data_IF_278004149566
#
_entry.id   IF_278004149566
#
_cell.length_a   1.000
_cell.length_b   1.000
_cell.length_c   1.000
_cell.angle_alpha   90.00
_cell.angle_beta   90.00
_cell.angle_gamma   90.00
#
_symmetry.space_group_name_H-M   'P 1'
#
loop_
_entity.id
_entity.type
_entity.pdbx_description
1 polymer ?
#
# COMPACT_ATOMS: atom_id res chain seq x y z
N UNK A 1 -29.28 -26.08 52.30
CA UNK A 1 -29.40 -24.99 50.71
C UNK A 1 -28.21 -25.60 49.53
N UNK A 2 -29.15 -25.90 49.00
CA UNK A 2 -28.31 -26.17 47.38
C UNK A 2 -27.06 -26.43 46.96
N UNK A 3 -26.88 -28.30 47.07
CA UNK A 3 -26.94 -28.83 45.39
C UNK A 3 -25.80 -28.83 43.96
N UNK A 4 -24.94 -29.80 44.49
CA UNK A 4 -23.80 -30.19 43.22
C UNK A 4 -24.68 -30.58 42.56
N UNK A 5 -24.65 -30.23 41.07
CA UNK A 5 -24.76 -31.08 39.76
C UNK A 5 -23.21 -31.72 39.02
N UNK A 6 -23.08 -32.81 38.98
CA UNK A 6 -22.02 -33.63 38.60
C UNK A 6 -21.60 -33.26 36.70
N UNK A 7 -20.88 -33.62 36.70
CA UNK A 7 -20.08 -33.61 35.22
C UNK A 7 -20.71 -35.35 34.77
N UNK A 8 -20.92 -35.85 33.73
CA UNK A 8 -21.51 -37.66 33.48
C UNK A 8 -21.08 -37.49 32.21
N UNK A 9 -19.80 -37.62 31.67
CA UNK A 9 -19.11 -38.38 30.51
C UNK A 9 -19.96 -39.58 29.98
N UNK A 10 -21.12 -39.37 28.99
CA UNK A 10 -21.61 -40.82 28.05
C UNK A 10 -20.74 -40.90 27.06
N UNK A 11 -19.86 -42.05 27.31
CA UNK A 11 -19.61 -42.99 26.17
C UNK A 11 -21.17 -43.63 25.89
N UNK A 12 -21.69 -43.57 24.90
CA UNK A 12 -22.39 -44.39 24.08
C UNK A 12 -22.16 -45.57 23.14
N UNK A 13 -21.73 -46.42 23.54
CA UNK A 13 -21.25 -47.12 22.29
C UNK A 13 -22.62 -48.35 21.97
N UNK A 14 -22.98 -48.08 21.07
CA UNK A 14 -24.04 -49.34 20.40
C UNK A 14 -23.58 -49.67 19.07
N UNK A 15 -22.70 -51.23 19.49
CA UNK A 15 -22.65 -51.78 18.31
C UNK A 15 -24.21 -52.62 18.19
N UNK A 16 -24.37 -52.92 16.71
CA UNK A 16 -25.29 -54.04 16.13
C UNK A 16 -24.91 -54.15 14.54
N UNK A 17 -24.58 -55.04 14.50
CA UNK A 17 -24.46 -55.84 13.30
C UNK A 17 -24.19 -55.78 11.37
N UNK A 18 -23.10 -56.56 11.29
CA UNK A 18 -23.06 -56.80 10.03
C UNK A 18 -23.94 -57.42 9.36
N UNK A 19 -23.92 -56.03 8.31
CA UNK A 19 -24.87 -56.83 7.16
C UNK A 19 -24.27 -56.38 5.91
N UNK A 20 -23.85 -57.30 4.70
CA UNK A 20 -23.48 -56.82 3.61
C UNK A 20 -24.63 -55.67 2.95
N UNK A 21 -24.70 -54.54 2.61
CA UNK A 21 -25.43 -54.10 1.63
C UNK A 21 -24.85 -52.86 1.55
N UNK A 22 -23.89 -52.36 0.28
CA UNK A 22 -23.00 -51.41 0.10
C UNK A 22 -23.96 -50.44 0.03
N UNK A 23 -22.91 -48.87 -0.14
CA UNK A 23 -22.97 -47.16 -0.30
C UNK A 23 -24.16 -46.93 -0.09
N UNK A 24 -24.16 -46.37 1.03
CA UNK A 24 -24.62 -44.33 1.45
C UNK A 24 -24.13 -43.77 2.50
N UNK A 25 -23.57 -44.52 3.50
CA UNK A 25 -23.50 -43.89 5.16
C UNK A 25 -22.07 -42.68 4.50
N UNK A 26 -21.54 -42.09 3.62
CA UNK A 26 -20.32 -41.57 3.75
C UNK A 26 -20.92 -40.30 2.90
N UNK A 27 -21.83 -39.84 2.40
CA UNK A 27 -22.57 -38.62 1.37
C UNK A 27 -23.43 -37.88 2.72
N UNK A 28 -24.02 -38.70 3.35
CA UNK A 28 -25.37 -37.43 4.32
C UNK A 28 -23.71 -36.94 5.30
N UNK A 29 -22.85 -37.41 5.79
CA UNK A 29 -22.18 -36.43 6.91
C UNK A 29 -21.36 -35.56 6.23
N UNK A 30 -20.99 -35.92 4.77
CA UNK A 30 -20.47 -34.65 4.00
C UNK A 30 -21.06 -33.40 3.34
N UNK A 31 -22.20 -33.92 3.19
CA UNK A 31 -23.38 -33.01 2.66
C UNK A 31 -23.85 -32.14 3.33
N UNK A 32 -23.97 -32.63 5.05
CA UNK A 32 -24.20 -31.74 6.10
C UNK A 32 -23.16 -30.59 6.41
N UNK A 33 -21.63 -31.00 6.31
CA UNK A 33 -20.53 -30.31 6.27
C UNK A 33 -20.49 -29.01 5.46
N UNK A 34 -20.91 -29.37 3.99
CA UNK A 34 -21.18 -28.47 2.87
C UNK A 34 -21.87 -27.25 3.10
N UNK A 35 -23.13 -27.88 3.48
CA UNK A 35 -24.59 -27.11 3.78
C UNK A 35 -24.14 -26.00 4.97
N UNK A 36 -22.77 -26.40 5.58
CA UNK A 36 -23.25 -25.67 7.03
C UNK A 36 -21.82 -24.49 6.38
N UNK A 37 -20.88 -25.03 5.84
CA UNK A 37 -20.03 -24.18 5.42
C UNK A 37 -20.53 -22.99 4.45
N UNK A 38 -21.58 -23.39 3.22
CA UNK A 38 -22.42 -22.56 2.18
C UNK A 38 -23.11 -21.56 3.37
N UNK A 39 -23.68 -21.89 4.16
CA UNK A 39 -24.64 -21.32 5.91
C UNK A 39 -23.87 -19.89 6.03
N UNK A 40 -22.58 -20.80 6.56
CA UNK A 40 -21.86 -19.60 7.05
C UNK A 40 -21.24 -18.60 6.19
N UNK A 41 -20.99 -18.49 4.76
CA UNK A 41 -20.61 -17.94 4.29
C UNK A 41 -21.67 -17.05 3.70
N UNK A 42 -23.19 -17.71 3.59
CA UNK A 42 -24.19 -16.42 3.67
C UNK A 42 -24.30 -15.62 4.51
N UNK A 43 -24.17 -15.94 5.58
CA UNK A 43 -24.01 -15.16 6.98
C UNK A 43 -23.19 -14.10 6.62
N UNK A 44 -22.28 -14.24 6.68
CA UNK A 44 -20.54 -13.36 6.51
C UNK A 44 -21.50 -12.20 5.61
N UNK A 45 -21.71 -12.61 3.95
CA UNK A 45 -22.40 -11.94 3.05
C UNK A 45 -23.81 -10.91 3.77
N UNK A 46 -24.41 -11.89 4.69
CA UNK A 46 -25.51 -10.79 5.12
C UNK A 46 -25.63 -9.94 6.10
N UNK A 47 -24.70 -10.19 7.07
CA UNK A 47 -23.82 -9.32 7.88
C UNK A 47 -23.16 -7.96 7.85
N UNK A 48 -22.53 -8.30 5.96
CA UNK A 48 -21.62 -7.49 5.76
C UNK A 48 -19.70 -7.57 6.16
N UNK A 49 -19.99 -8.47 6.38
CA UNK A 49 -18.44 -8.67 6.95
C UNK A 49 -17.74 -9.09 5.58
N UNK A 50 -17.08 -8.26 4.64
CA UNK A 50 -16.53 -8.51 3.49
C UNK A 50 -15.43 -9.16 3.41
N UNK A 51 -14.51 -8.52 4.66
CA UNK A 51 -13.28 -8.90 4.88
C UNK A 51 -13.38 -10.87 4.87
N UNK A 52 -13.90 -11.39 5.95
CA UNK A 52 -14.17 -12.35 6.70
C UNK A 52 -14.63 -13.39 5.56
N UNK A 53 -15.64 -13.20 4.76
CA UNK A 53 -16.36 -13.44 3.59
C UNK A 53 -15.47 -13.95 2.76
N UNK A 54 -14.46 -12.83 2.12
CA UNK A 54 -13.34 -13.38 1.17
C UNK A 54 -12.54 -14.41 1.20
N UNK A 55 -11.81 -14.00 3.09
CA UNK A 55 -10.83 -14.71 3.57
C UNK A 55 -11.45 -16.58 3.70
N UNK A 56 -12.64 -16.73 3.91
CA UNK A 56 -13.20 -17.90 3.78
C UNK A 56 -13.88 -18.25 2.56
N UNK A 57 -14.40 -17.69 1.11
CA UNK A 57 -14.64 -18.11 0.40
C UNK A 57 -12.82 -18.67 -0.58
N UNK A 58 -11.80 -18.07 0.17
CA UNK A 58 -10.31 -18.58 -0.74
C UNK A 58 -10.43 -19.57 -0.13
N UNK A 59 -10.29 -19.91 1.35
CA UNK A 59 -9.45 -20.91 2.35
C UNK A 59 -10.45 -22.19 1.98
N UNK A 60 -11.55 -22.49 2.20
CA UNK A 60 -12.58 -23.41 1.77
C UNK A 60 -12.32 -24.43 0.97
N UNK A 61 -11.77 -25.69 1.54
CA UNK A 61 -12.13 -26.49 0.70
C UNK A 61 -12.83 -27.77 0.46
N UNK A 62 -13.54 -27.64 -0.76
CA UNK A 62 -14.79 -28.50 -1.08
C UNK A 62 -14.59 -29.49 -2.22
N UNK A 63 -15.37 -30.57 -1.71
CA UNK A 63 -15.17 -31.85 -3.06
C UNK A 63 -15.39 -30.31 -4.55
N UNK A 64 -14.67 -30.82 -5.63
CA UNK A 64 -14.94 -30.31 -7.12
C UNK A 64 -16.53 -30.16 -7.23
N UNK A 65 -17.39 -31.16 -7.07
CA UNK A 65 -18.57 -31.17 -7.03
C UNK A 65 -19.11 -29.86 -6.68
N UNK A 66 -19.17 -29.16 -5.70
CA UNK A 66 -19.31 -28.34 -4.61
C UNK A 66 -19.39 -27.49 -4.85
N UNK A 67 -17.94 -26.78 -5.54
CA UNK A 67 -17.37 -25.66 -5.67
C UNK A 67 -17.90 -24.44 -6.46
N UNK A 68 -18.77 -24.61 -7.50
CA UNK A 68 -20.29 -24.12 -7.45
C UNK A 68 -20.98 -23.13 -6.79
N UNK A 69 -20.93 -24.05 -5.23
CA UNK A 69 -22.32 -23.20 -4.57
C UNK A 69 -21.46 -22.27 -4.02
N UNK A 70 -19.41 -21.99 -3.61
CA UNK A 70 -19.18 -21.04 -3.60
C UNK A 70 -19.29 -20.30 -4.24
N UNK A 71 -19.02 -20.35 -5.52
CA UNK A 71 -19.00 -19.20 -6.85
C UNK A 71 -20.72 -18.76 -6.60
N UNK A 72 -21.28 -18.99 -6.14
CA UNK A 72 -23.09 -18.08 -6.21
C UNK A 72 -23.04 -17.39 -5.27
N UNK A 73 -22.10 -17.85 -4.03
CA UNK A 73 -21.87 -16.91 -2.84
C UNK A 73 -21.42 -15.75 -3.57
N UNK A 74 -20.45 -16.32 -4.01
CA UNK A 74 -19.10 -14.95 -4.61
C UNK A 74 -19.82 -13.98 -5.99
N UNK A 75 -20.87 -14.72 -6.66
CA UNK A 75 -21.58 -13.95 -7.36
C UNK A 75 -22.91 -13.49 -6.65
N UNK A 76 -23.43 -13.12 -5.56
CA UNK A 76 -24.11 -12.33 -4.81
C UNK A 76 -23.42 -11.40 -4.01
N UNK A 77 -21.96 -11.91 -3.66
CA UNK A 77 -20.90 -10.95 -3.00
C UNK A 77 -20.90 -9.63 -4.02
N UNK A 78 -20.23 -10.31 -5.23
CA UNK A 78 -20.38 -8.80 -6.54
C UNK A 78 -21.64 -8.20 -6.44
N UNK A 79 -22.76 -8.82 -6.40
CA UNK A 79 -24.18 -8.18 -6.27
C UNK A 79 -24.13 -7.09 -5.27
N UNK A 80 -24.16 -7.57 -4.25
CA UNK A 80 -24.04 -6.98 -2.55
C UNK A 80 -22.96 -5.35 -3.14
N UNK A 81 -21.87 -5.74 -3.53
CA UNK A 81 -20.99 -4.75 -4.01
C UNK A 81 -21.29 -3.55 -4.66
N UNK A 82 -21.49 -3.79 -5.52
CA UNK A 82 -21.79 -3.07 -6.71
C UNK A 82 -23.69 -2.45 -6.37
N UNK A 83 -24.12 -2.79 -6.07
CA UNK A 83 -25.47 -2.32 -4.93
C UNK A 83 -25.23 -1.18 -4.16
N UNK A 84 -23.80 -1.71 -3.43
CA UNK A 84 -23.18 -0.82 -2.15
C UNK A 84 -22.71 0.62 -2.65
N UNK A 85 -22.23 0.46 -4.21
CA UNK A 85 -21.62 1.29 -4.52
C UNK A 85 -19.94 1.25 -4.08
N UNK A 86 -19.86 0.45 -3.08
CA UNK A 86 -18.35 -0.08 -2.20
C UNK A 86 -17.42 -0.03 -3.10
N UNK A 87 -17.05 0.86 -3.36
CA UNK A 87 -15.19 1.48 -4.25
C UNK A 87 -14.17 1.39 -3.35
N UNK A 88 -14.35 1.80 -2.08
CA UNK A 88 -12.89 1.04 -1.11
C UNK A 88 -12.99 0.42 -1.30
N UNK A 89 -13.81 -0.97 -1.23
CA UNK A 89 -13.28 -2.38 -0.73
C UNK A 89 -13.08 -2.95 -1.99
N UNK A 90 -13.75 -2.28 -3.45
CA UNK A 90 -13.56 -3.09 -4.68
C UNK A 90 -11.99 -2.38 -4.97
N UNK A 91 -11.41 -1.38 -4.69
CA UNK A 91 -9.99 -1.07 -4.64
C UNK A 91 -9.40 -1.24 -4.39
N UNK A 92 -9.31 -1.91 -2.44
CA UNK A 92 -8.31 -2.26 -1.08
C UNK A 92 -8.39 -4.05 -1.68
N UNK A 93 -9.53 -4.28 -2.35
CA UNK A 93 -8.99 -5.80 -2.09
C UNK A 93 -9.33 -6.50 -3.90
N UNK A 94 -9.46 -5.63 -4.68
CA UNK A 94 -9.69 -5.88 -6.04
C UNK A 94 -8.55 -7.50 -7.09
N UNK A 95 -7.76 -7.35 -6.53
CA UNK A 95 -6.48 -8.41 -6.69
C UNK A 95 -7.54 -9.73 -6.28
N UNK A 96 -7.55 -9.62 -5.00
CA UNK A 96 -8.24 -10.93 -4.12
C UNK A 96 -9.74 -11.63 -4.63
N UNK A 97 -10.26 -9.64 -4.80
CA UNK A 97 -11.36 -10.60 -5.90
C UNK A 97 -11.82 -11.28 -6.62
N UNK A 98 -10.42 -10.50 -7.96
CA UNK A 98 -10.30 -10.76 -8.80
C UNK A 98 -10.04 -12.73 -9.29
N UNK A 99 -9.36 -13.23 -8.32
CA UNK A 99 -8.80 -14.70 -8.23
C UNK A 99 -10.24 -15.62 -7.53
N UNK A 100 -10.88 -15.00 -6.74
CA UNK A 100 -11.92 -15.46 -6.13
C UNK A 100 -13.36 -15.91 -6.33
N UNK A 101 -13.52 -15.12 -7.42
CA UNK A 101 -15.12 -14.98 -8.16
C UNK A 101 -14.92 -15.66 -9.65
N UNK A 102 -16.06 -15.91 -10.08
CA UNK A 102 -16.07 -16.08 -11.07
C UNK A 102 -15.56 -14.65 -12.13
N UNK A 103 -15.36 -15.28 -13.42
CA UNK A 103 -14.51 -14.21 -14.56
C UNK A 103 -15.61 -13.01 -14.93
N UNK A 104 -17.08 -13.65 -15.47
CA UNK A 104 -17.76 -12.94 -15.31
C UNK A 104 -18.73 -11.44 -14.30
N UNK A 105 -18.25 -12.15 -13.28
CA UNK A 105 -18.78 -11.35 -11.79
C UNK A 105 -17.69 -10.57 -11.91
N UNK A 106 -16.29 -10.99 -12.10
CA UNK A 106 -15.22 -9.57 -11.96
C UNK A 106 -15.17 -9.03 -13.46
N UNK A 107 -15.64 -9.44 -14.50
CA UNK A 107 -15.61 -8.10 -15.31
C UNK A 107 -17.14 -7.28 -15.14
N UNK A 108 -17.72 -7.57 -14.66
CA UNK A 108 -19.14 -6.66 -13.87
C UNK A 108 -18.60 -5.63 -13.16
N UNK A 109 -17.62 -6.52 -11.90
CA UNK A 109 -17.11 -5.34 -11.45
C UNK A 109 -16.03 -4.03 -12.15
N UNK A 110 -15.15 -4.86 -12.92
CA UNK A 110 -14.52 -3.50 -13.75
C UNK A 110 -15.21 -2.72 -14.57
N UNK A 111 -16.55 -2.87 -15.31
CA UNK A 111 -17.24 -2.30 -15.63
C UNK A 111 -17.99 -1.02 -15.32
N UNK A 112 -18.70 -1.41 -13.76
CA UNK A 112 -19.18 -0.76 -12.94
C UNK A 112 -18.06 0.58 -12.56
N UNK A 113 -16.53 -0.10 -11.82
CA UNK A 113 -15.97 0.31 -11.38
C UNK A 113 -15.40 1.88 -12.22
N UNK A 114 -15.51 1.30 -13.67
CA UNK A 114 -14.86 2.11 -14.92
C UNK A 114 -16.21 2.91 -15.06
N UNK A 115 -17.68 2.60 -14.65
CA UNK A 115 -18.67 3.46 -14.90
C UNK A 115 -18.65 4.78 -13.86
N UNK A 116 -18.54 4.19 -12.51
CA UNK A 116 -18.18 4.85 -11.19
C UNK A 116 -17.23 6.04 -11.35
N UNK A 117 -16.45 5.72 -11.89
CA UNK A 117 -15.02 6.65 -12.29
C UNK A 117 -15.71 7.74 -13.37
N UNK A 118 -16.06 7.55 -14.46
CA UNK A 118 -16.66 8.48 -15.47
C UNK A 118 -17.52 9.67 -15.07
N UNK A 119 -18.43 8.80 -13.89
CA UNK A 119 -19.20 10.01 -13.70
C UNK A 119 -18.77 10.81 -12.37
N UNK A 120 -17.76 10.47 -11.51
CA UNK A 120 -16.89 11.30 -10.77
C UNK A 120 -16.22 11.85 -11.54
N UNK A 121 -15.53 11.64 -12.99
CA UNK A 121 -14.56 12.53 -13.81
C UNK A 121 -15.71 14.27 -14.48
N UNK A 122 -16.62 13.61 -14.99
CA UNK A 122 -17.54 14.30 -15.75
C UNK A 122 -18.19 14.85 -14.28
N UNK A 123 -18.36 14.62 -13.07
CA UNK A 123 -18.48 15.74 -12.01
C UNK A 123 -17.22 17.23 -11.91
N UNK A 124 -16.32 16.44 -12.07
CA UNK A 124 -15.32 17.31 -11.36
C UNK A 124 -14.76 18.25 -12.69
N UNK A 125 -14.89 17.56 -13.99
CA UNK A 125 -14.96 18.21 -15.07
C UNK A 125 -15.90 19.75 -15.01
N UNK A 126 -16.62 19.44 -14.60
CA UNK A 126 -18.38 20.27 -14.49
C UNK A 126 -18.01 21.07 -13.48
N UNK A 127 -17.47 20.79 -12.45
CA UNK A 127 -17.02 21.45 -11.19
C UNK A 127 -15.69 22.76 -11.47
N UNK A 128 -14.52 22.53 -12.26
CA UNK A 128 -13.50 23.18 -12.64
C UNK A 128 -14.26 23.90 -14.05
N UNK A 129 -14.84 23.22 -14.64
CA UNK A 129 -15.61 24.37 -15.99
C UNK A 129 -16.46 25.53 -16.00
N UNK A 130 -17.02 25.46 -14.40
CA UNK A 130 -17.82 26.10 -13.64
C UNK A 130 -16.96 27.15 -12.70
N UNK A 131 -16.21 26.66 -12.33
CA UNK A 131 -14.85 27.59 -11.80
C UNK A 131 -15.68 27.33 -9.85
N UNK A 132 -16.27 26.58 -10.14
CA UNK A 132 -16.86 25.79 -8.29
C UNK A 132 -15.70 24.90 -7.35
N UNK A 133 -14.56 25.52 -7.34
CA UNK A 133 -13.82 25.19 -6.73
C UNK A 133 -13.37 24.45 -5.46
N UNK A 134 -14.67 25.56 -4.47
CA UNK A 134 -15.17 24.65 -3.08
C UNK A 134 -15.36 23.50 -3.77
N UNK A 135 -16.08 22.93 -4.32
CA UNK A 135 -16.41 21.41 -4.79
C UNK A 135 -15.39 20.45 -5.92
N UNK A 136 -14.63 21.46 -6.30
CA UNK A 136 -13.75 20.59 -7.05
C UNK A 136 -12.48 19.77 -5.58
N UNK A 137 -12.36 20.68 -4.66
CA UNK A 137 -11.18 20.22 -3.21
C UNK A 137 -12.58 19.34 -2.46
N UNK A 138 -13.58 19.77 -2.03
CA UNK A 138 -14.48 18.47 -1.47
C UNK A 138 -14.46 16.88 -2.09
N UNK A 139 -14.18 17.12 -3.54
CA UNK A 139 -14.47 15.66 -4.79
C UNK A 139 -12.92 15.25 -4.63
N UNK A 140 -11.98 16.16 -4.14
CA UNK A 140 -10.74 15.39 -3.89
C UNK A 140 -10.21 15.19 -3.04
N UNK A 141 -10.36 15.75 -1.75
CA UNK A 141 -10.46 15.28 -0.40
C UNK A 141 -11.17 13.70 -0.06
N UNK A 142 -12.61 13.66 -0.92
CA UNK A 142 -13.39 12.58 -0.74
C UNK A 142 -13.38 11.29 -1.45
N UNK A 143 -12.42 11.39 -2.24
CA UNK A 143 -12.66 10.45 -3.77
C UNK A 143 -11.32 9.98 -3.87
N UNK A 144 -10.44 9.38 -2.93
CA UNK A 144 -8.98 8.97 -2.70
C UNK A 144 -8.71 7.89 -3.43
N UNK A 145 -9.93 6.98 -4.02
CA UNK A 145 -9.51 6.07 -5.03
C UNK A 145 -8.89 6.39 -6.05
N UNK A 146 -8.87 7.98 -6.59
CA UNK A 146 -9.25 8.44 -7.67
C UNK A 146 -7.55 9.10 -7.28
N UNK A 147 -6.69 9.44 -6.54
CA UNK A 147 -5.83 10.41 -6.96
C UNK A 147 -4.58 9.76 -7.51
N UNK A 148 -4.50 8.49 -7.33
CA UNK A 148 -3.46 8.19 -8.79
C UNK A 148 -4.04 8.20 -10.42
N UNK A 149 -5.55 8.81 -10.17
CA UNK A 149 -5.94 8.33 -11.76
C UNK A 149 -5.19 9.68 -11.94
N UNK A 150 -4.77 10.17 -13.44
CA UNK A 150 -3.97 10.41 -14.31
C UNK A 150 -4.94 12.23 -14.40
N UNK A 151 -6.85 11.93 -14.88
CA UNK A 151 -7.51 13.32 -15.24
C UNK A 151 -8.07 13.93 -14.26
N UNK A 152 -8.48 12.74 -12.61
CA UNK A 152 -8.76 13.38 -11.92
C UNK A 152 -8.01 14.39 -11.13
N UNK A 153 -6.32 13.78 -11.27
CA UNK A 153 -5.49 14.84 -10.89
C UNK A 153 -4.94 16.25 -11.88
N UNK A 154 -5.22 15.61 -12.51
CA UNK A 154 -4.92 16.73 -14.10
C UNK A 154 -5.69 17.85 -13.67
N UNK A 155 -7.20 17.47 -13.47
CA UNK A 155 -8.39 18.73 -14.16
C UNK A 155 -8.24 19.43 -11.96
N UNK A 156 -7.61 18.66 -10.99
CA UNK A 156 -7.62 18.65 -9.50
C UNK A 156 -6.23 20.19 -9.31
N UNK A 157 -5.39 19.90 -9.95
CA UNK A 157 -4.38 20.48 -10.32
C UNK A 157 -4.57 22.07 -11.47
N UNK A 158 -5.17 21.68 -12.33
CA UNK A 158 -5.62 22.69 -13.17
C UNK A 158 -6.29 23.71 -12.38
N UNK A 159 -7.67 23.28 -12.02
CA UNK A 159 -8.60 24.09 -10.31
C UNK A 159 -7.66 24.93 -9.68
N UNK A 160 -6.39 24.66 -9.34
CA UNK A 160 -5.85 25.00 -8.69
C UNK A 160 -4.99 26.36 -9.10
N UNK A 161 -4.92 25.73 -10.46
CA UNK A 161 -4.16 27.19 -11.40
C UNK A 161 -5.01 28.43 -11.63
N UNK A 162 -6.08 27.54 -11.79
CA UNK A 162 -7.26 28.46 -12.25
C UNK A 162 -7.27 29.38 -10.75
N UNK A 163 -7.46 28.99 -9.50
CA UNK A 163 -7.73 29.38 -8.07
C UNK A 163 -6.62 30.68 -7.88
N UNK A 164 -5.39 30.62 -8.42
CA UNK A 164 -4.13 31.37 -8.26
C UNK A 164 -4.37 32.08 -8.98
N UNK A 165 -3.20 33.45 -9.54
CA UNK A 165 -2.82 34.60 -10.29
C UNK A 165 -2.22 33.58 -12.03
N UNK A 166 -3.32 33.26 -12.46
CA UNK A 166 -4.11 32.39 -13.30
C UNK A 166 -3.03 33.64 -14.60
N UNK A 167 -1.54 32.55 -15.52
CA UNK A 167 -0.97 33.60 -16.54
C UNK A 167 0.21 34.01 -15.62
N UNK A 168 0.34 33.26 -14.82
CA UNK A 168 1.98 33.68 -13.75
C UNK A 168 3.11 32.47 -14.33
N UNK A 169 4.42 32.96 -13.92
CA UNK A 169 5.15 31.77 -14.08
C UNK A 169 4.61 30.53 -12.75
N UNK A 170 4.91 31.69 -11.54
CA UNK A 170 4.79 30.76 -10.70
C UNK A 170 3.44 29.40 -10.24
N UNK A 171 2.19 30.47 -10.95
CA UNK A 171 1.46 29.14 -11.63
C UNK A 171 1.24 27.69 -12.40
N UNK A 172 2.08 28.19 -13.58
CA UNK A 172 2.44 28.15 -15.04
C UNK A 172 3.21 26.93 -14.31
N UNK A 173 4.54 27.04 -13.26
CA UNK A 173 5.28 25.86 -12.85
C UNK A 173 4.77 25.40 -12.21
N UNK A 174 4.45 25.76 -11.08
CA UNK A 174 3.55 24.87 -10.26
C UNK A 174 2.58 23.18 -10.61
N UNK A 175 1.65 24.06 -11.76
CA UNK A 175 1.02 23.07 -13.07
C UNK A 175 2.00 22.11 -13.49
N UNK A 176 2.77 22.62 -14.39
CA UNK A 176 3.89 22.40 -14.61
C UNK A 176 4.52 20.57 -14.29
N UNK A 177 4.90 20.87 -13.18
CA UNK A 177 5.46 19.69 -11.77
C UNK A 177 4.13 18.91 -11.50
N UNK A 178 2.70 19.22 -11.94
CA UNK A 178 1.74 18.02 -11.85
C UNK A 178 1.26 17.61 -12.65
N UNK A 179 1.57 18.24 -14.07
CA UNK A 179 1.02 17.67 -14.98
C UNK A 179 1.83 17.61 -16.39
N UNK A 180 1.73 16.15 -16.90
CA UNK A 180 2.69 16.09 -17.87
C UNK A 180 2.18 17.13 -19.16
N UNK A 181 3.22 17.64 -20.06
CA UNK A 181 2.46 18.76 -20.86
C UNK A 181 2.28 17.97 -22.33
N UNK A 182 2.25 16.44 -22.09
CA UNK A 182 1.56 14.93 -23.64
C UNK A 182 0.22 14.94 -22.27
N UNK A 183 -0.10 15.32 -21.85
CA UNK A 183 -1.25 14.89 -20.99
C UNK A 183 -2.44 15.16 -22.04
N UNK A 184 -2.91 13.91 -22.15
CA UNK A 184 -4.17 13.60 -23.34
C UNK A 184 -5.58 13.60 -23.05
N UNK A 185 -5.73 13.83 -21.60
CA UNK A 185 -7.16 13.35 -21.25
C UNK A 185 -8.31 14.29 -21.05
N UNK A 186 -9.04 14.38 -20.57
CA UNK A 186 -10.37 15.63 -20.36
C UNK A 186 -9.26 16.97 -19.91
N UNK A 187 -9.91 17.67 -20.73
CA UNK A 187 -9.69 19.34 -20.59
C UNK A 187 -8.23 19.73 -21.32
N UNK A 188 -7.60 18.60 -22.35
CA UNK A 188 -6.17 18.31 -22.72
C UNK A 188 -5.79 20.10 -23.09
N UNK A 189 -6.81 20.43 -23.62
CA UNK A 189 -6.06 21.75 -24.43
C UNK A 189 -5.90 22.89 -23.39
N UNK A 190 -6.87 22.67 -22.55
CA UNK A 190 -6.96 24.20 -21.38
C UNK A 190 -5.96 23.83 -20.78
N UNK A 191 -5.48 22.74 -19.93
CA UNK A 191 -4.58 22.11 -18.92
C UNK A 191 -3.29 22.13 -19.40
N UNK A 192 -2.75 21.75 -21.05
CA UNK A 192 -1.45 22.22 -21.48
C UNK A 192 -1.48 23.60 -22.23
N UNK A 193 -2.24 24.39 -22.33
CA UNK A 193 -2.45 25.63 -22.28
C UNK A 193 -1.89 26.20 -21.17
N UNK A 194 -2.66 26.03 -20.28
CA UNK A 194 -2.14 26.79 -18.96
C UNK A 194 -0.81 26.04 -18.44
N UNK A 195 0.33 25.22 -19.14
CA UNK A 195 1.63 24.79 -18.41
C UNK A 195 2.23 25.21 -19.85
N UNK A 196 2.16 25.41 -21.20
CA UNK A 196 2.72 26.13 -22.13
C UNK A 196 3.00 27.19 -22.98
N UNK A 197 1.61 28.00 -22.15
CA UNK A 197 1.72 29.33 -22.76
C UNK A 197 2.81 30.30 -22.48
N UNK A 198 3.87 30.86 -23.61
CA UNK A 198 4.70 30.91 -23.66
C UNK A 198 4.72 32.94 -23.73
N UNK A 199 3.06 33.08 -24.06
CA UNK A 199 3.11 35.06 -23.89
C UNK A 199 3.27 35.69 -22.43
N UNK A 200 3.82 34.88 -21.40
CA UNK A 200 4.47 35.62 -20.23
C UNK A 200 6.19 36.15 -20.20
N UNK A 201 6.45 36.67 -21.19
CA UNK A 201 7.61 36.82 -21.44
C UNK A 201 8.34 37.86 -20.29
N UNK A 202 8.90 37.65 -19.23
CA UNK A 202 9.42 38.74 -18.34
C UNK A 202 10.97 38.89 -18.94
N UNK A 203 12.21 39.86 -19.49
CA UNK A 203 13.05 39.58 -20.04
C UNK A 203 14.11 39.75 -19.00
N UNK A 204 13.78 39.56 -17.82
CA UNK A 204 14.79 39.57 -17.01
C UNK A 204 14.32 38.40 -15.84
N UNK A 205 13.37 37.37 -16.03
CA UNK A 205 13.77 36.28 -15.47
C UNK A 205 12.94 35.02 -16.18
N UNK A 206 13.56 33.53 -15.83
CA UNK A 206 13.61 32.42 -16.30
C UNK A 206 11.85 32.45 -17.17
N UNK A 207 12.03 32.09 -18.75
CA UNK A 207 11.21 32.63 -19.29
C UNK A 207 9.66 31.06 -19.61
N UNK A 208 9.05 30.79 -20.41
CA UNK A 208 8.35 29.82 -20.31
C UNK A 208 8.63 28.74 -20.31
N UNK A 209 8.85 27.37 -19.33
CA UNK A 209 8.76 26.27 -19.08
C UNK A 209 8.24 25.47 -20.83
N UNK A 210 9.29 25.68 -21.60
CA UNK A 210 9.10 24.84 -22.98
C UNK A 210 9.04 23.03 -22.54
N UNK A 211 8.59 22.25 -23.52
CA UNK A 211 9.27 20.65 -23.08
C UNK A 211 10.03 20.35 -22.73
N UNK A 212 11.07 21.03 -23.42
CA UNK A 212 12.93 20.83 -23.57
C UNK A 212 13.36 21.01 -21.85
N UNK A 213 12.54 22.53 -21.20
CA UNK A 213 12.54 22.59 -19.95
C UNK A 213 12.04 21.94 -18.69
N UNK A 214 10.92 21.63 -19.32
CA UNK A 214 10.04 20.46 -18.48
C UNK A 214 10.96 19.32 -18.72
N UNK A 215 11.24 18.53 -19.33
CA UNK A 215 12.01 17.36 -19.33
C UNK A 215 13.23 16.95 -18.22
N UNK A 216 14.10 18.40 -18.60
CA UNK A 216 15.30 19.00 -18.04
C UNK A 216 14.52 18.43 -16.58
N UNK A 217 13.72 19.84 -15.67
CA UNK A 217 13.21 20.32 -14.40
C UNK A 217 12.84 18.94 -13.87
N UNK A 218 12.30 17.83 -14.49
CA UNK A 218 11.80 16.41 -14.31
C UNK A 218 12.45 15.21 -14.10
N UNK A 219 13.83 15.72 -14.76
CA UNK A 219 14.74 14.81 -14.77
C UNK A 219 15.13 15.24 -13.52
N UNK A 220 15.68 16.24 -13.87
CA UNK A 220 16.58 16.65 -12.26
C UNK A 220 15.66 16.27 -10.73
N UNK A 221 14.41 17.12 -10.82
CA UNK A 221 13.44 16.69 -9.30
C UNK A 221 13.28 15.33 -9.15
N UNK A 222 12.99 14.15 -10.40
CA UNK A 222 13.04 12.96 -10.46
C UNK A 222 14.85 12.53 -9.45
N UNK A 223 15.81 12.68 -9.77
CA UNK A 223 16.87 12.41 -9.48
C UNK A 223 17.16 12.33 -8.04
N UNK A 224 16.62 14.00 -7.83
CA UNK A 224 16.67 14.39 -6.34
C UNK A 224 15.18 13.69 -5.32
N UNK A 225 14.21 13.47 -5.79
CA UNK A 225 13.72 12.52 -5.52
C UNK A 225 14.48 10.68 -4.92
N UNK A 226 14.79 10.25 -5.89
CA UNK A 226 15.50 8.93 -6.02
C UNK A 226 16.52 8.85 -5.00
N UNK A 227 17.56 10.44 -4.89
CA UNK A 227 18.60 10.52 -3.66
C UNK A 227 17.90 10.53 -2.16
N UNK A 228 16.94 11.23 -2.25
CA UNK A 228 15.94 11.79 -1.07
C UNK A 228 15.54 10.06 -0.27
N UNK A 229 15.04 9.58 -1.29
CA UNK A 229 14.64 8.28 -0.93
C UNK A 229 15.68 6.98 -0.81
N UNK A 230 16.97 7.50 -1.28
CA UNK A 230 17.59 5.98 -0.95
C UNK A 230 18.40 6.71 0.03
N UNK A 231 18.92 8.00 0.71
CA UNK A 231 19.59 8.80 1.84
C UNK A 231 18.12 8.35 3.19
N UNK A 232 16.92 8.45 2.86
CA UNK A 232 16.13 7.28 3.57
C UNK A 232 15.98 6.19 3.94
N UNK A 233 16.44 5.91 3.31
CA UNK A 233 16.68 4.04 3.20
C UNK A 233 17.77 3.73 3.72
N UNK A 234 18.74 4.52 3.89
CA UNK A 234 19.95 4.21 4.27
C UNK A 234 19.91 4.89 5.82
N UNK A 235 19.24 5.56 6.29
CA UNK A 235 18.54 6.42 7.60
C UNK A 235 18.24 5.04 8.35
N UNK A 236 17.16 4.44 7.47
CA UNK A 236 16.33 3.25 8.28
C UNK A 236 17.17 2.30 7.81
N UNK A 237 17.81 1.48 7.53
CA UNK A 237 18.43 0.59 7.38
C UNK A 237 20.03 0.73 8.87
N UNK A 238 20.31 2.21 8.36
CA UNK A 238 21.51 2.52 9.90
C UNK A 238 20.85 2.19 11.35
N UNK A 239 19.37 2.78 11.50
CA UNK A 239 18.77 2.52 12.64
C UNK A 239 18.37 1.33 12.58
N UNK A 240 17.35 0.33 12.10
CA UNK A 240 17.15 -0.93 11.91
C UNK A 240 19.04 -1.69 12.79
N UNK A 241 19.90 -1.27 11.96
CA UNK A 241 21.40 -2.51 12.20
C UNK A 241 21.76 -1.56 14.14
N UNK A 242 21.90 -0.29 14.36
CA UNK A 242 22.25 0.11 15.57
C UNK A 242 21.08 -0.71 16.87
N UNK A 243 19.71 -0.59 16.48
CA UNK A 243 18.92 -1.69 17.07
C UNK A 243 18.76 -2.88 17.29
N UNK A 244 19.65 -3.34 16.44
CA UNK A 244 20.35 -4.76 16.21
C UNK A 244 20.88 -5.28 16.92
N UNK A 245 22.33 -3.81 16.79
CA UNK A 245 23.10 -4.38 17.93
C UNK A 245 23.29 -4.37 19.15
N UNK A 246 22.18 -2.91 20.04
CA UNK A 246 21.58 -3.16 21.04
C UNK A 246 21.36 -4.43 21.70
N UNK A 247 22.64 -4.61 22.96
CA UNK A 247 22.42 -5.45 24.28
C UNK A 247 23.29 -6.74 23.31
N UNK A 248 23.79 -6.77 22.24
CA UNK A 248 24.64 -7.67 21.78
C UNK A 248 26.39 -7.16 22.15
N UNK A 249 27.24 -8.22 22.31
CA UNK A 249 28.37 -7.85 22.25
C UNK A 249 28.91 -7.33 20.73
N UNK A 250 29.89 -6.00 20.51
CA UNK A 250 30.62 -5.58 19.48
C UNK A 250 30.94 -7.10 18.31
N UNK A 251 30.72 -6.78 17.17
CA UNK A 251 31.38 -7.59 16.18
C UNK A 251 31.72 -7.07 15.32
N UNK A 252 32.63 -7.80 14.35
CA UNK A 252 33.40 -7.38 13.26
C UNK A 252 32.83 -6.90 12.41
N UNK A 253 33.00 -5.50 11.74
CA UNK A 253 32.27 -4.67 10.65
C UNK A 253 30.95 -3.75 11.20
N UNK A 254 30.91 -3.45 12.82
CA UNK A 254 29.74 -2.59 13.28
C UNK A 254 30.92 -1.09 13.04
N UNK A 255 29.78 -0.51 12.77
CA UNK A 255 29.74 1.41 13.10
C UNK A 255 30.27 1.38 14.36
N UNK A 256 30.48 2.81 14.26
CA UNK A 256 30.43 3.68 16.06
C UNK A 256 29.09 3.55 16.67
N UNK A 257 28.17 3.84 15.97
CA UNK A 257 26.61 3.90 16.51
C UNK A 257 26.35 2.65 16.61
N UNK A 258 26.61 1.32 15.89
CA UNK A 258 26.41 0.12 16.52
C UNK A 258 27.30 -0.34 17.74
N UNK A 259 28.48 -0.13 17.86
CA UNK A 259 29.22 -0.34 18.64
C UNK A 259 28.37 0.26 20.60
N UNK A 260 28.45 1.58 20.01
CA UNK A 260 28.13 2.56 21.39
C UNK A 260 26.67 2.22 21.85
N UNK A 261 25.91 1.65 20.66
CA UNK A 261 24.54 1.11 21.03
C UNK A 261 24.18 -0.32 21.35
N UNK A 262 26.09 -1.19 21.44
CA UNK A 262 26.27 -2.27 21.86
C UNK A 262 26.24 -2.59 23.16
N UNK A 263 26.20 -3.81 24.24
CA UNK A 263 26.82 -4.07 25.94
C UNK A 263 28.26 -3.16 26.14
N UNK A 264 29.06 -3.14 24.90
CA UNK A 264 30.04 -2.11 25.48
C UNK A 264 29.96 -0.75 25.77
N UNK A 265 29.12 -0.26 24.91
CA UNK A 265 28.56 1.29 24.99
C UNK A 265 29.62 2.17 24.80
N UNK A 266 30.07 3.44 25.28
CA UNK A 266 31.07 4.15 25.02
C UNK A 266 32.42 3.70 25.76
N UNK A 267 33.36 3.60 24.79
CA UNK A 267 34.91 4.13 25.84
C UNK A 267 34.95 4.76 26.23
N UNK A 268 36.26 4.15 27.32
CA UNK A 268 36.60 5.29 28.41
C UNK A 268 37.40 6.25 27.49
N UNK A 269 38.51 5.92 26.69
CA UNK A 269 39.28 6.40 26.10
C UNK A 269 39.37 5.93 24.28
N UNK A 270 39.90 7.14 23.86
CA UNK A 270 39.94 6.99 21.90
C UNK A 270 41.27 7.58 21.69
N UNK A 271 42.20 6.36 21.10
CA UNK A 271 43.33 6.78 20.44
C UNK A 271 43.13 6.65 19.05
N UNK A 272 43.31 8.16 18.15
CA UNK A 272 42.66 8.25 17.04
C UNK A 272 44.17 8.58 16.23
N UNK A 273 44.33 7.59 14.97
CA UNK A 273 45.73 8.54 13.86
C UNK A 273 45.06 8.89 12.70
N UNK A 274 45.08 9.88 12.08
CA UNK A 274 44.77 10.06 10.82
C UNK A 274 46.00 10.72 9.59
N UNK A 275 45.97 9.57 8.79
CA UNK A 275 46.90 9.65 7.80
C UNK A 275 46.15 9.95 6.17
N UNK A 276 47.29 10.09 5.06
CA UNK A 276 46.37 10.53 3.71
C UNK A 276 45.92 9.07 3.19
N UNK A 277 45.79 7.93 3.87
CA UNK A 277 45.44 6.63 3.55
C UNK A 277 44.15 6.24 4.52
N UNK A 278 43.66 7.14 5.26
CA UNK A 278 42.93 6.91 6.43
C UNK A 278 42.85 7.18 7.46
N UNK A 279 41.28 6.86 8.59
CA UNK A 279 41.37 6.67 10.01
C UNK A 279 41.79 5.73 10.72
N UNK A 280 42.37 5.40 11.23
CA UNK A 280 42.60 3.94 12.62
C UNK A 280 42.17 5.15 14.00
N UNK A 281 41.57 3.86 14.35
CA UNK A 281 41.73 4.10 15.75
C UNK A 281 41.31 3.27 16.71
N UNK A 282 41.87 3.49 17.98
CA UNK A 282 41.64 2.42 19.09
C UNK A 282 41.01 2.65 20.32
N UNK A 283 39.74 1.84 20.65
CA UNK A 283 38.79 2.38 21.62
C UNK A 283 39.16 1.79 22.98
N UNK A 284 39.37 2.06 23.91
CA UNK A 284 39.97 1.50 25.38
C UNK A 284 38.77 1.46 26.15
N UNK A 285 38.55 0.09 26.76
CA UNK A 285 37.02 0.12 27.78
C UNK A 285 38.00 -0.79 29.14
N UNK A 286 38.87 -0.43 29.82
CA UNK A 286 39.93 -0.99 30.67
C UNK A 286 40.18 -2.60 30.60
N UNK A 287 40.67 -3.12 31.80
CA UNK A 287 40.90 -4.35 31.66
C UNK A 287 41.21 -5.51 30.67
N UNK A 288 42.51 -4.20 29.99
CA UNK A 288 42.79 -5.39 28.78
C UNK A 288 42.40 -5.24 27.79
N UNK A 289 40.59 -4.63 27.30
CA UNK A 289 39.83 -4.86 26.32
C UNK A 289 40.09 -3.60 25.17
N UNK A 290 40.24 -3.77 24.57
CA UNK A 290 40.23 -2.63 23.20
C UNK A 290 39.41 -3.27 21.81
N UNK A 291 39.04 -1.99 21.19
CA UNK A 291 38.19 -1.78 20.16
C UNK A 291 39.22 -1.13 18.92
N UNK A 292 39.40 -2.06 17.68
CA UNK A 292 40.06 -1.23 16.69
C UNK A 292 39.08 -1.02 15.71
N UNK A 293 39.32 0.31 15.14
CA UNK A 293 38.62 0.35 14.32
C UNK A 293 39.44 1.11 12.68
N UNK A 294 39.16 1.14 11.30
CA UNK A 294 39.52 1.78 10.15
C UNK A 294 38.47 2.77 9.55
N UNK A 295 38.41 3.49 9.24
CA UNK A 295 37.58 4.38 8.57
C UNK A 295 36.12 4.11 9.28
N UNK A 296 35.86 4.19 10.36
CA UNK A 296 34.38 4.01 11.22
C UNK A 296 33.95 2.53 11.31
N UNK A 297 34.45 1.69 10.93
CA UNK A 297 34.14 0.34 11.09
C UNK A 297 35.19 -0.62 11.73
N UNK A 298 34.59 -1.51 12.56
CA UNK A 298 35.58 -2.28 13.84
C UNK A 298 36.01 -3.28 12.94
N UNK A 299 37.24 -3.50 12.96
CA UNK A 299 38.28 -4.45 12.31
C UNK A 299 39.16 -5.20 13.00
N UNK A 300 38.89 -5.50 14.44
CA UNK A 300 39.48 -5.70 15.29
C UNK A 300 39.21 -5.44 16.61
N UNK A 301 39.24 -6.63 17.62
CA UNK A 301 39.21 -6.54 19.30
C UNK A 301 40.25 -7.36 20.08
N UNK A 302 40.18 -6.92 21.23
CA UNK A 302 41.16 -7.57 22.18
C UNK A 302 40.45 -7.74 23.43
N UNK A 303 40.29 -9.14 23.87
CA UNK A 303 39.45 -9.11 25.27
C UNK A 303 40.67 -10.29 25.83
#
# INVERSE_FOLDING_TARGET
MVKVKHLVIGLGMCLLLAGCSGKEVVKESTEINVESEILALETLLKEKKYEDLLINMESLDLPESETDKVKEVGTKFVDQLIKEKNMDFLASKSNRIRITVRRDDWNRVEKFVEQETELILDEMEQAVRSKDFRKVQEMYENEKILEENVEFSAMYNYALYLQTDQNSYKASGALALAVDPNYYGRMKDEIVAGVTNTSYENPLSFGPITTTNWKWIEGEYRMNIATMERIGNEEKERKEKIESARGKNPTLGMTYEEVEASLWGEPDDVNRTVTEYGTSEQWVYGNGQYLYFDDGILTGFQD
#
